data_IF_045575278446
#
_entry.id   IF_045575278446
#
_cell.length_a   1.000
_cell.length_b   1.000
_cell.length_c   1.000
_cell.angle_alpha   90.00
_cell.angle_beta   90.00
_cell.angle_gamma   90.00
#
_symmetry.space_group_name_H-M   'P 1'
#
loop_
_entity.id
_entity.type
_entity.pdbx_description
1 polymer ?
#
# COMPACT_ATOMS: atom_id res chain seq x y z
N UNK A 1 6.75 0.80 -5.58
CA UNK A 1 5.25 0.76 -5.60
C UNK A 1 4.72 2.38 -5.87
N UNK A 2 5.64 3.41 -5.69
CA UNK A 2 5.45 4.76 -6.07
C UNK A 2 5.16 5.20 -7.63
N UNK A 3 6.26 4.14 -8.42
CA UNK A 3 6.67 4.69 -9.64
C UNK A 3 5.39 5.49 -10.81
N UNK A 4 4.49 4.22 -10.58
CA UNK A 4 3.37 4.41 -11.62
C UNK A 4 2.32 6.39 -11.27
N UNK A 5 2.65 6.13 -9.91
CA UNK A 5 1.97 7.83 -9.27
C UNK A 5 3.49 8.81 -9.69
N UNK A 6 4.44 8.72 -9.90
CA UNK A 6 5.46 9.49 -10.28
C UNK A 6 5.69 9.67 -12.36
N UNK A 7 4.70 8.56 -12.62
CA UNK A 7 4.66 8.63 -14.17
C UNK A 7 3.09 8.74 -14.71
N UNK A 8 2.34 9.86 -13.45
CA UNK A 8 1.25 10.26 -14.19
C UNK A 8 1.02 10.78 -15.30
N UNK A 9 2.13 11.94 -15.34
CA UNK A 9 2.23 12.87 -15.99
C UNK A 9 2.40 12.33 -17.72
N UNK A 10 3.50 11.50 -17.89
CA UNK A 10 3.77 11.07 -19.00
C UNK A 10 2.66 9.66 -19.64
N UNK A 11 2.04 9.17 -18.37
CA UNK A 11 0.76 8.46 -18.91
C UNK A 11 0.38 9.38 -19.74
N UNK A 12 -0.71 10.54 -19.21
CA UNK A 12 -1.19 11.34 -19.65
C UNK A 12 -0.92 11.96 -20.85
N UNK A 13 -0.07 12.22 -21.23
CA UNK A 13 0.29 12.74 -22.41
C UNK A 13 0.88 11.47 -23.34
N UNK A 14 0.74 10.18 -23.05
CA UNK A 14 1.21 9.16 -24.10
C UNK A 14 -0.46 9.13 -24.66
N UNK A 15 -1.41 8.99 -23.72
CA UNK A 15 -2.24 8.79 -24.56
C UNK A 15 -3.42 9.70 -24.43
N UNK A 16 -3.96 10.25 -25.60
CA UNK A 16 -4.68 11.10 -25.94
C UNK A 16 -6.10 10.88 -25.46
N UNK A 17 -6.66 10.15 -25.32
CA UNK A 17 -7.78 9.74 -24.75
C UNK A 17 -7.79 10.21 -23.13
N UNK A 18 -6.81 10.90 -22.58
CA UNK A 18 -6.68 10.78 -21.35
C UNK A 18 -6.49 12.27 -20.52
N UNK A 19 -6.10 13.06 -22.04
CA UNK A 19 -5.77 14.26 -21.83
C UNK A 19 -6.58 15.49 -20.97
N UNK A 20 -6.92 15.64 -19.90
CA UNK A 20 -7.10 16.66 -19.53
C UNK A 20 -8.26 15.57 -18.14
N UNK A 21 -8.06 14.68 -18.30
CA UNK A 21 -9.39 13.49 -17.52
C UNK A 21 -8.75 13.23 -16.39
N UNK A 22 -7.30 13.39 -16.02
CA UNK A 22 -6.40 13.18 -14.67
C UNK A 22 -7.06 13.51 -13.44
N UNK A 23 -7.28 13.71 -12.22
CA UNK A 23 -7.06 14.57 -11.79
C UNK A 23 -6.21 14.08 -10.78
N UNK A 24 -4.63 14.27 -10.72
CA UNK A 24 -3.57 14.27 -9.48
C UNK A 24 -3.44 14.72 -8.75
N UNK A 25 -4.37 15.51 -8.00
CA UNK A 25 -4.71 15.64 -6.72
C UNK A 25 -5.87 15.11 -5.44
N UNK A 26 -6.27 14.24 -6.52
CA UNK A 26 -7.49 13.21 -6.13
C UNK A 26 -6.92 11.81 -6.48
N UNK A 27 -5.43 11.39 -6.00
CA UNK A 27 -5.45 10.19 -5.75
C UNK A 27 -5.55 8.93 -4.83
N UNK A 28 -6.41 7.72 -4.94
CA UNK A 28 -6.86 6.98 -4.55
C UNK A 28 -6.11 5.06 -4.94
N UNK A 29 -6.36 4.52 -3.81
CA UNK A 29 -5.25 2.97 -4.14
C UNK A 29 -6.35 2.06 -3.65
N UNK A 30 -6.45 0.81 -4.10
CA UNK A 30 -7.38 -0.14 -4.07
C UNK A 30 -6.67 -1.66 -4.38
N UNK A 31 -6.68 -2.22 -3.41
CA UNK A 31 -6.06 -3.77 -3.39
C UNK A 31 -7.01 -4.94 -2.99
N UNK A 32 -6.88 -6.21 -3.77
CA UNK A 32 -7.12 -7.25 -3.35
C UNK A 32 -6.07 -7.95 -2.77
N UNK A 33 -6.08 -8.82 -1.86
CA UNK A 33 -5.28 -10.10 -1.14
C UNK A 33 -4.05 -9.17 -0.85
N UNK A 34 -2.83 -9.72 -1.45
CA UNK A 34 -1.51 -8.74 -1.69
C UNK A 34 -1.37 -7.70 -2.00
N UNK A 35 -2.76 -7.45 -2.88
CA UNK A 35 -2.79 -6.11 -3.73
C UNK A 35 -3.29 -5.55 -2.59
N UNK A 36 -4.01 -6.12 -1.36
CA UNK A 36 -4.29 -5.01 0.12
C UNK A 36 -3.55 -5.06 0.51
N UNK A 37 -2.29 -5.73 1.26
CA UNK A 37 -1.24 -5.51 1.56
C UNK A 37 -0.24 -4.32 0.86
N UNK A 38 -0.05 -4.35 -0.11
CA UNK A 38 0.42 -2.96 -1.06
C UNK A 38 -0.10 -1.52 -0.56
N UNK A 39 -1.67 -1.57 -0.85
CA UNK A 39 -2.58 -0.47 -0.99
C UNK A 39 -2.29 -0.20 0.93
N UNK A 40 -2.25 -1.33 1.59
CA UNK A 40 -2.01 -0.94 3.21
C UNK A 40 -0.79 -0.12 3.31
N UNK A 41 0.56 -0.77 2.66
CA UNK A 41 1.45 -0.22 3.26
C UNK A 41 1.60 1.17 2.71
N UNK A 42 1.19 1.47 1.84
CA UNK A 42 0.87 3.07 1.24
C UNK A 42 0.10 3.56 2.08
N UNK A 43 -0.48 3.27 2.69
CA UNK A 43 -1.62 4.07 3.51
C UNK A 43 -0.83 4.69 4.74
N UNK A 44 0.60 3.88 5.20
CA UNK A 44 0.99 3.78 6.32
C UNK A 44 1.77 2.35 7.29
N UNK A 45 0.74 1.49 6.60
CA UNK A 45 0.77 0.36 7.25
C UNK A 45 2.61 -0.13 7.43
N UNK A 46 2.92 -0.67 8.28
CA UNK A 46 4.39 -0.68 8.44
C UNK A 46 4.91 -2.62 8.52
N UNK A 47 5.90 -2.84 7.79
CA UNK A 47 6.44 -4.10 7.82
C UNK A 47 7.92 -4.14 8.54
N UNK A 48 8.06 -4.90 9.27
CA UNK A 48 8.90 -5.25 9.95
C UNK A 48 10.64 -6.12 9.41
N UNK A 49 11.44 -6.04 8.74
CA UNK A 49 12.29 -6.99 8.62
C UNK A 49 13.04 -7.49 9.76
N UNK A 50 12.01 -9.28 9.99
CA UNK A 50 12.57 -10.16 11.31
C UNK A 50 14.47 -10.44 11.27
N UNK A 51 14.62 -10.32 10.13
CA UNK A 51 16.46 -10.80 10.12
C UNK A 51 17.41 -9.40 10.75
N UNK A 52 16.94 -8.01 10.65
CA UNK A 52 17.56 -6.60 11.25
C UNK A 52 16.64 -6.18 11.92
N UNK A 53 15.40 -6.42 11.99
CA UNK A 53 14.19 -5.17 12.57
C UNK A 53 14.08 -3.76 11.79
N UNK A 54 14.38 -4.06 10.57
CA UNK A 54 14.08 -2.48 9.60
C UNK A 54 12.74 -2.47 9.35
N UNK A 55 12.24 -1.28 9.91
CA UNK A 55 10.67 -0.88 9.79
C UNK A 55 10.76 0.02 8.73
N UNK A 56 10.02 -0.59 7.66
CA UNK A 56 9.97 -0.23 6.23
C UNK A 56 8.49 0.71 6.31
N UNK A 57 8.35 1.78 5.83
CA UNK A 57 7.73 2.84 6.22
C UNK A 57 7.50 3.16 4.34
N UNK A 58 6.46 3.20 3.83
CA UNK A 58 5.84 3.10 2.18
C UNK A 58 5.07 4.21 2.30
N UNK A 59 4.59 4.98 2.92
CA UNK A 59 3.20 5.80 3.19
C UNK A 59 3.49 6.93 1.91
N UNK A 60 2.52 7.04 1.18
CA UNK A 60 2.38 7.90 -0.22
C UNK A 60 1.44 9.09 0.24
N UNK A 61 1.77 10.35 0.37
CA UNK A 61 1.48 11.23 0.94
C UNK A 61 0.02 11.78 -0.11
N UNK A 62 0.41 11.47 -2.06
CA UNK A 62 -0.43 11.62 -2.56
C UNK A 62 -1.93 10.94 -2.37
N UNK A 63 -1.78 10.31 -1.64
CA UNK A 63 -3.26 8.92 -1.80
C UNK A 63 -4.21 9.49 -0.45
N UNK A 64 -5.03 9.99 -0.84
CA UNK A 64 -6.34 10.64 0.09
C UNK A 64 -7.13 9.59 0.06
N UNK A 65 -7.34 8.37 -0.46
CA UNK A 65 -8.45 7.21 -0.50
C UNK A 65 -8.03 5.87 -0.50
N UNK A 66 -8.38 4.88 1.01
CA UNK A 66 -7.89 4.06 0.35
C UNK A 66 -8.87 2.84 0.63
N UNK A 67 -8.97 1.45 -0.23
CA UNK A 67 -9.71 0.46 -0.40
C UNK A 67 -8.89 -0.95 -0.58
N UNK A 68 -9.23 -1.52 1.07
CA UNK A 68 -8.93 -2.73 1.05
C UNK A 68 -9.64 -4.22 1.09
N UNK A 69 -9.72 -4.94 -0.15
CA UNK A 69 -10.62 -5.79 -0.19
C UNK A 69 -9.29 -7.23 0.11
N UNK A 70 -10.04 -7.89 1.48
CA UNK A 70 -9.38 -9.20 2.20
C UNK A 70 -7.49 -8.81 2.03
N UNK A 71 -7.72 -7.86 2.81
CA UNK A 71 -5.89 -7.85 3.31
C UNK A 71 -5.66 -8.24 3.99
N UNK A 72 -4.07 -8.88 4.03
CA UNK A 72 -3.68 -9.74 5.16
C UNK A 72 -3.86 -8.92 6.77
N UNK A 73 -4.93 -10.13 7.24
CA UNK A 73 -5.21 -9.29 8.60
C UNK A 73 -4.19 -9.17 9.99
N UNK A 74 -4.35 -8.95 10.92
CA UNK A 74 -3.34 -9.18 12.14
C UNK A 74 -2.12 -9.30 11.77
N UNK A 75 -1.84 -10.51 11.30
CA UNK A 75 -0.69 -11.13 11.02
C UNK A 75 -0.21 -11.97 12.64
N UNK A 76 0.93 -12.49 13.07
CA UNK A 76 1.36 -12.72 14.53
C UNK A 76 0.70 -14.38 14.75
N UNK A 77 -0.34 -14.49 15.74
CA UNK A 77 -0.33 -15.54 16.03
C UNK A 77 -1.33 -15.81 15.47
N UNK A 78 -2.87 -14.64 14.50
CA UNK A 78 -3.01 -14.72 13.56
C UNK A 78 -2.97 -15.62 11.88
N UNK A 79 -1.80 -16.02 12.05
CA UNK A 79 -1.44 -16.34 11.10
C UNK A 79 -1.92 -17.81 11.14
N UNK A 80 -1.73 -18.45 9.89
CA UNK A 80 -1.97 -20.33 9.83
C UNK A 80 -0.12 -20.48 9.83
N UNK A 81 -0.05 -21.70 9.86
CA UNK A 81 1.61 -22.10 10.66
C UNK A 81 2.00 -22.00 9.13
N UNK A 82 1.73 -22.02 7.98
CA UNK A 82 1.89 -22.17 7.02
C UNK A 82 2.52 -20.62 6.49
N UNK A 83 1.96 -19.97 6.73
CA UNK A 83 1.90 -18.12 6.29
C UNK A 83 2.66 -17.56 7.54
N UNK A 84 2.75 -18.36 8.96
CA UNK A 84 4.12 -18.06 9.72
C UNK A 84 5.36 -18.06 9.42
N UNK A 85 5.47 -19.53 8.78
CA UNK A 85 6.84 -20.21 8.36
C UNK A 85 6.76 -19.15 7.42
N UNK A 86 6.47 -19.02 6.08
CA UNK A 86 6.89 -18.72 5.30
C UNK A 86 6.89 -17.34 4.44
N UNK A 87 5.65 -16.10 5.59
CA UNK A 87 5.49 -15.18 5.52
C UNK A 87 5.83 -14.24 6.11
N UNK A 88 7.58 -14.45 6.87
CA UNK A 88 7.79 -13.83 7.76
C UNK A 88 7.65 -12.40 8.41
N UNK A 89 7.66 -11.49 7.21
CA UNK A 89 7.13 -9.71 7.12
C UNK A 89 5.85 -9.84 7.82
N UNK A 90 4.90 -11.08 7.66
CA UNK A 90 3.56 -11.06 8.69
C UNK A 90 3.42 -11.31 9.78
N UNK A 91 4.64 -11.78 10.57
CA UNK A 91 4.75 -12.03 11.77
C UNK A 91 4.35 -10.60 12.78
N UNK A 92 5.01 -9.43 12.58
CA UNK A 92 4.42 -8.03 13.03
C UNK A 92 4.32 -6.84 11.93
N UNK A 93 3.30 -7.12 11.75
CA UNK A 93 2.81 -5.87 10.43
C UNK A 93 2.40 -5.09 11.72
N UNK A 94 2.67 -3.58 12.07
CA UNK A 94 1.51 -2.57 12.47
C UNK A 94 0.64 -1.59 11.45
N UNK A 95 -0.47 -1.46 12.05
CA UNK A 95 -1.37 -0.85 11.07
C UNK A 95 -1.95 0.93 12.13
N UNK A 96 -1.05 0.81 12.90
CA UNK A 96 -1.04 2.01 13.83
C UNK A 96 -1.15 3.20 13.46
N UNK A 97 -0.32 3.46 11.71
CA UNK A 97 -0.12 4.73 11.54
C UNK A 97 -1.00 4.80 10.37
N UNK A 98 -1.28 3.87 9.82
CA UNK A 98 -2.43 4.06 8.69
C UNK A 98 -3.27 5.19 8.75
N UNK A 99 -3.49 6.00 8.00
CA UNK A 99 -4.08 7.38 7.79
C UNK A 99 -4.16 7.74 6.20
N UNK A 100 -5.19 8.73 6.01
CA UNK A 100 -5.87 9.25 4.82
C UNK A 100 -5.32 10.72 5.01
N UNK A 101 -4.45 11.30 4.06
CA UNK A 101 -4.92 13.42 4.12
C UNK A 101 -6.35 13.47 4.10
N UNK A 102 -6.63 14.24 5.08
CA UNK A 102 -7.90 14.92 4.38
C UNK A 102 -7.67 15.39 3.23
N UNK A 103 -8.81 15.91 2.86
CA UNK A 103 -9.14 16.57 1.73
C UNK A 103 -8.62 18.40 1.72
#
# INVERSE_FOLDING_TARGET
MKYILDQLENIESSIPALNGRLDRTCIAVAGHSMGGNTASMLLGARLTDPNNGTVYDMTEPRIKAGVLLTPPGNGGADLSPFAFENYTFFRHPSFKEMQTQRW
#
